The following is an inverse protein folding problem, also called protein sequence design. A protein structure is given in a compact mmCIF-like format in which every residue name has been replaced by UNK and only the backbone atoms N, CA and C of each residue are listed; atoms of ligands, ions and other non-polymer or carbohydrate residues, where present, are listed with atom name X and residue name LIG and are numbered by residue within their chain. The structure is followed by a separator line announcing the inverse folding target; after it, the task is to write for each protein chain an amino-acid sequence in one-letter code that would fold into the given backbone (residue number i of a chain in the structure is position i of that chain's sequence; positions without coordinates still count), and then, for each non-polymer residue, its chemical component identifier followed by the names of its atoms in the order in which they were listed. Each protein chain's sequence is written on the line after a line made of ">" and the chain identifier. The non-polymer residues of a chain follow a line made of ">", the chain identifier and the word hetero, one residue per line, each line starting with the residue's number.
data_IF_037482192973
#
_entry.id   IF_037482192973
#
_cell.length_a   1.000
_cell.length_b   1.000
_cell.length_c   1.000
_cell.angle_alpha   90.00
_cell.angle_beta   90.00
_cell.angle_gamma   90.00
#
_symmetry.space_group_name_H-M   'P 1'
#
loop_
_entity.id
_entity.type
_entity.pdbx_description
1 polymer ?
#
# COMPACT_ATOMS: atom_id res chain seq x y z
N UNK A 1 -16.05 -26.54 -4.88
CA UNK A 1 -14.90 -25.08 -4.16
C UNK A 1 -16.50 -25.06 -2.77
N UNK A 2 -16.38 -25.01 -1.82
CA UNK A 2 -16.50 -24.63 -0.57
C UNK A 2 -16.73 -23.09 -0.57
N UNK A 3 -17.27 -22.32 -0.03
CA UNK A 3 -17.17 -20.96 0.46
C UNK A 3 -16.25 -20.41 0.44
N UNK A 4 -15.67 -21.34 2.02
CA UNK A 4 -14.53 -21.09 3.13
C UNK A 4 -13.37 -20.95 2.13
N UNK A 5 -13.20 -22.50 1.40
CA UNK A 5 -12.18 -22.32 0.44
C UNK A 5 -12.02 -21.33 -1.14
N UNK A 6 -13.03 -20.63 -1.25
CA UNK A 6 -13.56 -19.35 -2.06
C UNK A 6 -12.58 -18.66 -1.35
N UNK A 7 -13.07 -18.41 0.60
CA UNK A 7 -12.55 -17.19 0.97
C UNK A 7 -11.06 -17.08 1.13
N UNK A 8 -10.53 -18.27 1.28
CA UNK A 8 -9.30 -18.47 1.65
C UNK A 8 -8.02 -18.23 0.58
N UNK A 9 -8.79 -18.77 -0.97
CA UNK A 9 -8.33 -17.73 -2.49
C UNK A 9 -8.16 -16.67 -2.12
N UNK A 10 -8.93 -16.06 -2.26
CA UNK A 10 -9.42 -14.42 -2.15
C UNK A 10 -8.62 -13.54 -0.88
N UNK A 11 -8.60 -14.66 0.13
CA UNK A 11 -7.53 -14.06 1.36
C UNK A 11 -6.04 -14.03 0.78
N UNK A 12 -5.91 -15.31 -0.05
CA UNK A 12 -4.41 -15.35 0.01
C UNK A 12 -4.01 -14.24 -1.48
N UNK A 13 -4.85 -14.04 -2.75
CA UNK A 13 -4.83 -12.94 -3.45
C UNK A 13 -4.08 -11.90 -2.72
N UNK A 14 -5.46 -11.13 -2.17
CA UNK A 14 -5.18 -10.21 -1.48
C UNK A 14 -3.89 -9.83 -0.94
N UNK A 15 -3.44 -10.92 0.02
CA UNK A 15 -1.98 -10.62 0.56
C UNK A 15 -0.71 -10.42 -0.35
N UNK A 16 -0.68 -10.93 -1.18
CA UNK A 16 -0.07 -11.43 -2.51
C UNK A 16 -0.10 -9.99 -3.66
N UNK A 17 -1.15 -9.27 -3.77
CA UNK A 17 -1.64 -8.40 -4.00
C UNK A 17 -0.74 -6.97 -3.47
N UNK A 18 -0.92 -7.24 -2.04
CA UNK A 18 -0.71 -6.38 -0.89
C UNK A 18 1.04 -5.98 -0.66
N UNK A 19 1.52 -7.45 -0.94
CA UNK A 19 3.36 -7.75 -1.18
C UNK A 19 3.68 -7.31 -1.79
N UNK A 20 3.19 -7.12 -3.40
CA UNK A 20 3.59 -6.45 -5.11
C UNK A 20 3.35 -5.06 -4.81
N UNK A 21 2.21 -4.49 -4.05
CA UNK A 21 2.15 -3.16 -4.44
C UNK A 21 3.07 -2.27 -3.22
N UNK A 22 3.93 -3.04 -1.99
CA UNK A 22 4.18 -2.70 -0.98
C UNK A 22 5.92 -2.33 -1.61
N UNK A 23 5.66 -3.56 -2.68
CA UNK A 23 7.63 -3.97 -3.26
C UNK A 23 7.37 -2.88 -4.60
N UNK A 24 6.52 -1.94 -4.94
CA UNK A 24 6.34 -1.44 -5.99
C UNK A 24 6.61 0.00 -5.58
N UNK A 25 5.88 0.72 -4.44
CA UNK A 25 6.48 1.76 -3.53
C UNK A 25 7.58 1.80 -3.15
N UNK A 26 8.28 0.34 -2.05
CA UNK A 26 9.77 0.57 -1.76
C UNK A 26 10.70 0.96 -2.97
N UNK A 27 10.58 0.40 -4.38
CA UNK A 27 11.09 0.18 -4.84
C UNK A 27 11.26 1.37 -5.99
N UNK A 28 10.05 2.33 -5.56
CA UNK A 28 10.03 3.83 -6.53
C UNK A 28 10.87 4.75 -5.51
N UNK A 29 10.57 4.79 -4.43
CA UNK A 29 11.31 5.47 -3.22
C UNK A 29 12.64 5.11 -2.74
N UNK A 30 13.26 3.99 -3.58
CA UNK A 30 14.27 3.17 -3.26
C UNK A 30 15.10 4.39 -4.49
N UNK A 31 14.62 4.74 -5.63
CA UNK A 31 15.20 5.45 -6.81
C UNK A 31 15.42 7.03 -6.68
N UNK A 32 14.79 7.52 -5.62
CA UNK A 32 14.52 9.29 -5.19
C UNK A 32 15.60 9.27 -4.02
N UNK A 33 16.28 10.52 -3.99
CA UNK A 33 17.11 11.26 -2.74
C UNK A 33 16.32 11.71 -1.90
N UNK A 34 16.76 12.56 -1.14
CA UNK A 34 15.35 12.86 0.17
C UNK A 34 15.22 14.13 -0.56
N UNK A 35 15.50 15.26 -1.31
CA UNK A 35 15.25 16.04 -2.02
C UNK A 35 13.77 15.91 -3.06
N UNK A 36 14.05 14.88 -3.90
CA UNK A 36 12.74 14.26 -4.21
C UNK A 36 12.01 13.41 -3.61
N UNK A 37 12.34 13.04 -2.53
CA UNK A 37 11.09 12.19 -1.51
C UNK A 37 10.16 13.56 -0.69
N UNK A 38 11.18 14.44 -0.78
CA UNK A 38 9.99 15.49 -0.15
C UNK A 38 9.70 16.43 -0.67
N UNK A 39 10.24 16.45 -2.05
CA UNK A 39 9.38 17.64 -2.66
C UNK A 39 8.06 17.59 -3.12
N UNK A 40 7.38 18.73 -3.10
CA UNK A 40 5.94 19.03 -3.92
C UNK A 40 5.99 20.07 -5.30
N UNK A 41 4.86 19.78 -5.82
CA UNK A 41 4.87 20.42 -7.22
C UNK A 41 4.23 22.02 -6.70
N UNK A 42 3.76 22.38 -5.68
CA UNK A 42 3.05 22.98 -5.26
C UNK A 42 2.43 22.96 -3.62
N UNK A 43 2.12 23.95 -3.00
CA UNK A 43 1.79 23.93 -1.18
C UNK A 43 0.30 23.36 -1.46
N UNK A 44 0.17 22.71 -1.77
CA UNK A 44 -1.51 21.70 -1.91
C UNK A 44 -1.13 20.22 -2.53
N UNK A 45 0.03 20.17 -2.92
CA UNK A 45 0.24 19.15 -3.45
C UNK A 45 0.99 17.79 -2.43
N UNK A 46 0.79 16.80 -2.63
CA UNK A 46 1.25 15.95 -1.75
C UNK A 46 2.69 15.15 -2.35
N UNK A 47 3.90 15.17 -1.68
CA UNK A 47 4.87 14.48 -1.63
C UNK A 47 4.96 13.13 -1.54
N UNK A 48 6.29 12.14 -2.00
CA UNK A 48 6.46 11.36 -1.78
C UNK A 48 6.05 10.79 -0.18
N UNK A 49 6.75 11.62 0.77
CA UNK A 49 7.06 11.75 2.49
C UNK A 49 5.83 11.92 2.86
N UNK A 50 4.40 12.58 2.31
CA UNK A 50 3.04 13.16 2.51
C UNK A 50 2.56 11.82 2.23
N UNK A 51 2.57 11.28 1.24
CA UNK A 51 1.47 10.22 1.02
C UNK A 51 2.25 8.56 1.92
N UNK A 52 3.66 8.84 2.20
CA UNK A 52 3.98 7.59 2.74
C UNK A 52 3.26 7.72 4.32
N UNK A 53 3.29 9.27 4.96
CA UNK A 53 2.78 9.26 6.43
C UNK A 53 1.24 9.48 6.29
N UNK A 54 0.85 9.68 5.49
CA UNK A 54 -1.03 9.26 5.68
C UNK A 54 -1.20 7.71 5.49
N UNK A 55 -0.26 6.91 4.16
CA UNK A 55 -0.42 5.78 4.00
C UNK A 55 -0.51 5.01 5.81
N UNK A 56 1.07 5.30 6.26
CA UNK A 56 1.30 4.77 7.40
C UNK A 56 0.14 4.78 8.46
N UNK A 57 -0.28 5.98 8.62
CA UNK A 57 -1.58 6.33 9.76
C UNK A 57 -2.86 5.97 9.13
N UNK A 58 -3.00 5.48 8.39
CA UNK A 58 -4.24 4.47 7.16
C UNK A 58 -3.98 3.30 7.64
N UNK A 59 -2.72 2.62 7.16
CA UNK A 59 -2.89 1.21 7.89
C UNK A 59 -2.60 0.77 9.57
N UNK A 60 -2.29 1.42 10.35
CA UNK A 60 -2.09 1.75 11.67
C UNK A 60 -3.33 1.88 12.38
N UNK A 61 -4.00 2.78 11.63
CA UNK A 61 -5.89 2.92 12.21
C UNK A 61 -6.62 1.98 11.90
N UNK A 62 -6.25 1.40 10.51
CA UNK A 62 -7.60 0.45 9.54
C UNK A 62 -7.24 -0.90 10.32
N UNK A 63 -6.00 -1.20 10.64
CA UNK A 63 -5.73 -2.44 10.64
C UNK A 63 -5.99 -2.86 12.43
N UNK A 64 -5.48 -2.15 13.22
CA UNK A 64 -4.92 -2.53 14.08
C UNK A 64 -6.35 -2.97 15.34
N UNK A 65 -6.85 -4.50 15.70
CA UNK A 65 -7.78 -5.02 15.93
C UNK A 65 -8.63 -4.66 15.02
N UNK A 66 -8.84 -4.79 13.86
CA UNK A 66 -9.73 -4.24 13.10
C UNK A 66 -11.25 -5.21 13.34
N UNK A 67 -10.97 -6.41 13.60
CA UNK A 67 -12.26 -7.58 13.85
C UNK A 67 -12.95 -7.04 14.66
N UNK A 68 -12.50 -6.18 16.07
CA UNK A 68 -13.39 -6.28 17.20
C UNK A 68 -13.26 -4.38 17.56
N UNK A 69 -12.65 -3.79 16.82
CA UNK A 69 -12.39 -2.36 16.91
C UNK A 69 -13.04 -1.34 15.32
N UNK A 70 -13.18 -0.02 15.24
CA UNK A 70 -13.67 1.11 14.63
C UNK A 70 -12.75 0.81 13.51
N UNK A 71 -12.07 0.89 12.47
CA UNK A 71 -11.37 1.04 11.50
C UNK A 71 -10.94 2.49 11.46
N UNK A 72 -11.28 3.50 11.82
CA UNK A 72 -11.31 4.80 12.55
C UNK A 72 -11.21 4.83 13.82
N UNK A 73 -9.40 4.75 13.89
CA UNK A 73 -9.56 5.37 15.38
C UNK A 73 -9.41 6.65 15.96
N UNK A 74 -10.22 7.05 17.18
CA UNK A 74 -10.40 8.05 18.13
C UNK A 74 -8.66 8.47 18.67
N UNK A 75 -8.31 8.21 18.14
CA UNK A 75 -6.54 8.77 18.57
C UNK A 75 -6.01 9.14 17.37
N UNK A 76 -6.47 8.63 15.56
CA UNK A 76 -5.95 9.13 14.68
C UNK A 76 -6.30 10.19 14.25
N UNK A 77 -5.50 11.13 14.14
CA UNK A 77 -5.71 12.58 13.45
C UNK A 77 -4.87 12.56 11.98
N UNK A 78 -5.82 12.42 11.42
CA UNK A 78 -6.27 12.49 9.74
C UNK A 78 -5.55 13.52 9.19
N UNK A 79 -5.96 14.83 9.83
CA UNK A 79 -5.35 15.86 8.74
C UNK A 79 -3.71 16.18 9.17
N UNK A 80 -3.30 16.01 9.98
CA UNK A 80 -1.79 15.63 10.81
C UNK A 80 -0.87 14.70 9.56
N UNK A 81 -1.72 13.99 9.10
CA UNK A 81 -0.80 13.01 7.94
C UNK A 81 -1.00 13.77 6.69
N UNK A 82 -1.15 15.17 6.50
CA UNK A 82 -1.47 15.62 5.11
C UNK A 82 -0.21 16.91 5.79
N UNK A 83 0.28 17.07 6.95
CA UNK A 83 1.53 18.46 7.32
C UNK A 83 2.73 17.11 7.63
N UNK A 84 3.82 18.25 7.08
CA UNK A 84 5.57 17.80 7.65
C UNK A 84 5.97 18.46 8.83
N UNK A 85 6.08 17.51 9.87
CA UNK A 85 7.07 18.38 10.65
C UNK A 85 8.12 18.13 10.66
N UNK A 86 9.23 19.24 10.21
CA UNK A 86 10.73 19.49 9.75
C UNK A 86 11.44 18.47 11.04
N UNK A 87 10.99 18.83 12.09
CA UNK A 87 11.99 17.98 13.44
C UNK A 87 11.39 16.73 13.46
N UNK A 88 10.49 16.07 13.45
CA UNK A 88 9.63 14.98 13.41
C UNK A 88 9.48 13.72 12.17
N UNK A 89 9.48 14.14 10.89
CA UNK A 89 9.41 13.88 9.97
C UNK A 89 10.45 13.58 8.97
N UNK A 90 11.59 12.91 9.52
CA UNK A 90 12.74 12.19 8.51
C UNK A 90 12.22 11.36 7.75
N UNK A 91 12.96 11.54 5.99
CA UNK A 91 12.83 9.86 5.48
C UNK A 91 12.73 8.66 6.26
N UNK A 92 13.90 8.60 7.13
CA UNK A 92 13.80 7.16 7.87
C UNK A 92 12.45 6.88 9.15
N UNK A 93 12.37 8.19 9.19
CA UNK A 93 11.29 8.23 10.58
C UNK A 93 9.98 7.61 9.70
N UNK A 94 9.65 8.32 8.49
CA UNK A 94 8.36 8.13 7.76
C UNK A 94 8.25 6.32 6.96
N UNK A 95 9.82 6.05 6.62
CA UNK A 95 9.76 4.71 6.17
C UNK A 95 9.34 3.88 7.01
N UNK A 96 10.15 3.89 9.04
CA UNK A 96 9.70 2.82 9.82
C UNK A 96 8.43 3.27 9.87
N UNK A 97 7.68 4.21 10.00
CA UNK A 97 6.13 4.10 10.50
C UNK A 97 5.55 3.55 9.11
N UNK A 98 5.92 3.77 8.20
CA UNK A 98 5.18 2.65 6.85
C UNK A 98 5.64 1.62 6.89
N UNK A 99 6.43 0.78 7.51
CA UNK A 99 7.04 -0.47 7.52
C UNK A 99 6.09 -1.07 8.85
N UNK A 100 5.85 -0.32 10.18
CA UNK A 100 5.15 -0.61 10.79
C UNK A 100 3.55 -0.66 10.52
N UNK A 101 2.93 -0.18 9.82
CA UNK A 101 2.00 0.23 9.39
C UNK A 101 1.82 -0.94 8.31
N UNK A 102 2.43 -1.70 7.74
CA UNK A 102 2.86 -2.94 6.64
C UNK A 102 2.40 -3.97 7.49
N UNK A 103 3.57 -3.93 8.65
CA UNK A 103 3.59 -5.21 9.68
C UNK A 103 1.98 -5.67 10.51
N UNK A 104 1.48 -4.84 10.72
CA UNK A 104 0.08 -4.85 11.45
C UNK A 104 -0.58 -5.46 10.18
N UNK A 105 -0.64 -4.50 9.05
CA UNK A 105 -1.68 -5.44 7.62
C UNK A 105 -1.45 -6.68 7.82
N UNK A 106 -0.52 -7.09 7.60
CA UNK A 106 0.24 -8.53 7.20
C UNK A 106 0.10 -9.47 8.68
N UNK A 107 -0.25 -8.77 9.34
CA UNK A 107 -0.52 -9.49 10.81
C UNK A 107 -1.54 -9.89 11.13
N UNK A 108 -2.20 -9.28 10.91
CA UNK A 108 -4.20 -8.86 10.81
C UNK A 108 -4.46 -9.81 9.63
N UNK A 109 -4.29 -9.55 8.51
CA UNK A 109 -4.65 -10.15 7.45
C UNK A 109 -4.23 -12.28 7.39
N UNK A 110 -2.58 -12.32 7.87
CA UNK A 110 -2.28 -13.24 8.16
C UNK A 110 -3.33 -14.23 9.41
N UNK A 111 -3.83 -14.20 10.39
CA UNK A 111 -4.59 -14.13 11.59
C UNK A 111 -5.99 -15.16 10.87
N UNK A 112 -6.36 -14.37 9.68
CA UNK A 112 -7.81 -14.60 9.13
C UNK A 112 -7.82 -15.94 8.35
N UNK A 113 -8.75 -16.87 8.38
CA UNK A 113 -9.04 -17.78 7.55
C UNK A 113 -10.42 -17.35 6.41
N UNK A 114 -10.29 -18.19 5.38
CA UNK A 114 -11.88 -18.03 4.44
C UNK A 114 -13.00 -17.95 5.24
N UNK A 115 -13.57 -18.20 6.02
CA UNK A 115 -14.67 -18.35 7.30
C UNK A 115 -14.63 -16.67 7.48
N UNK A 116 -13.80 -16.20 7.85
CA UNK A 116 -13.88 -14.92 8.18
C UNK A 116 -14.29 -13.85 6.97
N UNK A 117 -14.20 -13.95 6.24
CA UNK A 117 -14.40 -13.02 4.48
C UNK A 117 -15.88 -12.79 4.81
N UNK A 118 -16.41 -12.77 5.34
CA UNK A 118 -17.76 -12.34 4.98
C UNK A 118 -18.24 -11.65 6.90
N UNK A 119 -17.40 -11.85 7.98
CA UNK A 119 -17.40 -11.45 9.20
C UNK A 119 -18.17 -9.86 9.18
N UNK A 120 -18.66 -9.49 9.79
CA UNK A 120 -19.23 -7.79 9.81
C UNK A 120 -17.52 -6.96 10.40
N UNK A 121 -17.05 -6.10 9.86
CA UNK A 121 -16.23 -4.77 10.64
C UNK A 121 -17.02 -3.50 10.24
N UNK A 122 -16.26 -2.24 11.08
CA UNK A 122 -16.86 -0.83 10.88
C UNK A 122 -16.03 -0.59 10.84
N UNK A 123 -16.01 1.15 9.80
CA UNK A 123 -14.76 1.80 9.68
C UNK A 123 -16.05 3.17 9.12
N UNK A 124 -15.68 4.15 10.36
CA UNK A 124 -16.38 5.30 10.80
C UNK A 124 -18.13 4.91 10.97
N UNK A 125 -18.25 4.20 11.44
CA UNK A 125 -19.39 3.45 12.17
C UNK A 125 -20.19 2.18 10.81
N UNK A 126 -19.53 2.90 9.87
CA UNK A 126 -20.69 1.94 8.56
C UNK A 126 -20.23 0.61 8.70
N UNK A 127 -20.86 -0.47 8.47
CA UNK A 127 -20.45 -2.19 8.37
C UNK A 127 -20.56 -2.03 7.17
N UNK A 128 -19.19 -2.96 6.90
CA UNK A 128 -18.49 -3.50 6.20
C UNK A 128 -18.10 -5.53 6.27
N UNK A 129 -18.32 -6.34 5.11
CA UNK A 129 -17.81 -7.49 5.09
C UNK A 129 -16.35 -7.09 5.55
N UNK A 130 -15.20 -8.06 5.61
CA UNK A 130 -14.20 -8.38 5.88
C UNK A 130 -13.11 -8.45 4.28
N UNK A 131 -14.19 -9.01 3.59
CA UNK A 131 -13.56 -9.16 2.18
C UNK A 131 -14.09 -7.54 1.58
N UNK A 132 -14.81 -6.79 1.92
CA UNK A 132 -15.35 -5.18 0.96
C UNK A 132 -14.11 -4.38 1.91
N UNK A 133 -13.83 -5.06 3.03
CA UNK A 133 -12.83 -4.08 3.79
C UNK A 133 -11.36 -3.83 2.89
N UNK A 134 -10.90 -5.82 2.84
CA UNK A 134 -9.60 -5.65 1.87
C UNK A 134 -9.55 -5.00 0.73
N UNK A 135 -10.94 -5.21 -0.42
CA UNK A 135 -10.69 -4.74 -1.88
C UNK A 135 -10.50 -3.08 -1.54
N UNK A 136 -11.32 -2.71 -0.23
CA UNK A 136 -11.29 -1.22 -0.02
C UNK A 136 -9.60 -0.53 0.29
N UNK A 137 -9.27 -1.33 0.65
CA UNK A 137 -7.79 -1.17 0.86
C UNK A 137 -6.75 -1.39 -0.25
N UNK A 138 -6.70 -2.33 -0.89
CA UNK A 138 -6.14 -2.45 -2.09
C UNK A 138 -6.27 -1.69 -2.74
N UNK A 139 -7.47 -0.79 -3.20
CA UNK A 139 -7.62 -0.02 -3.63
C UNK A 139 -7.04 1.59 -3.56
N UNK A 140 -7.50 1.76 -2.45
CA UNK A 140 -7.05 2.63 -1.54
C UNK A 140 -5.09 2.84 -1.50
N UNK A 141 -4.38 1.58 -1.21
CA UNK A 141 -2.93 1.34 -1.18
C UNK A 141 -2.61 1.31 -2.86
N UNK A 142 -3.27 0.83 -3.91
CA UNK A 142 -2.84 1.24 -4.76
C UNK A 142 -3.29 2.14 -5.86
N UNK A 143 -4.15 2.81 -5.43
CA UNK A 143 -4.01 4.63 -5.32
C UNK A 143 -2.73 5.31 -4.94
N UNK A 144 -2.63 5.32 -3.83
CA UNK A 144 -1.25 5.92 -3.36
C UNK A 144 0.18 5.43 -3.80
N UNK A 145 0.28 4.01 -3.65
CA UNK A 145 1.41 3.59 -4.46
C UNK A 145 1.44 3.95 -6.02
N UNK A 146 0.46 4.13 -6.32
CA UNK A 146 0.63 4.97 -8.05
C UNK A 146 0.97 6.24 -7.83
N UNK A 147 0.81 7.38 -7.23
CA UNK A 147 1.34 8.27 -6.69
C UNK A 147 2.55 8.25 -6.53
N UNK A 148 3.04 7.90 -5.70
CA UNK A 148 5.18 7.20 -5.24
C UNK A 148 5.67 6.82 -6.97
N UNK A 149 4.62 6.08 -7.05
CA UNK A 149 6.24 5.54 -8.35
C UNK A 149 5.59 6.97 -9.76
N UNK A 150 4.68 7.70 -10.12
CA UNK A 150 4.79 8.81 -10.93
C UNK A 150 5.21 9.92 -9.99
N UNK A 151 5.80 10.35 -8.97
CA UNK A 151 6.44 11.14 -8.31
C UNK A 151 7.59 10.72 -8.63
N UNK A 152 8.16 9.92 -8.47
CA UNK A 152 9.25 9.01 -8.17
C UNK A 152 9.94 9.10 -9.25
N UNK A 153 9.16 8.63 -10.69
CA UNK A 153 9.79 8.92 -12.16
C UNK A 153 10.06 9.59 -12.81
N UNK A 154 8.32 10.89 -11.98
CA UNK A 154 9.10 12.50 -12.59
C UNK A 154 10.13 13.18 -12.26
N UNK A 155 10.62 12.74 -10.56
CA UNK A 155 11.86 13.21 -10.32
C UNK A 155 13.19 12.94 -11.07
N UNK A 156 13.40 11.35 -11.42
CA UNK A 156 14.30 10.78 -12.02
C UNK A 156 14.43 10.91 -13.11
N UNK A 157 13.22 11.22 -13.97
CA UNK A 157 13.56 11.83 -15.32
C UNK A 157 13.87 10.65 -16.25
N UNK A 158 15.11 10.62 -17.19
CA UNK A 158 15.83 10.02 -18.11
C UNK A 158 16.36 8.28 -17.17
N UNK A 159 16.88 8.63 -16.38
CA UNK A 159 17.37 7.97 -14.90
C UNK A 159 16.71 6.79 -14.50
N UNK A 160 15.30 6.75 -14.96
CA UNK A 160 14.34 5.96 -13.91
C UNK A 160 14.50 4.33 -14.39
N UNK A 161 14.84 3.17 -13.65
CA UNK A 161 14.69 2.04 -13.87
C UNK A 161 13.19 1.62 -13.58
N UNK A 162 12.44 1.08 -15.11
CA UNK A 162 11.59 0.31 -14.81
C UNK A 162 10.95 -0.30 -13.97
N UNK A 163 9.49 -0.21 -13.25
CA UNK A 163 9.50 -1.02 -12.10
C UNK A 163 8.64 -2.42 -12.56
N UNK A 164 8.39 -2.27 -14.21
CA UNK A 164 7.71 -3.42 -14.56
C UNK A 164 8.09 -3.78 -16.22
N UNK A 165 7.37 -3.74 -17.05
CA UNK A 165 8.02 -4.09 -18.36
C UNK A 165 8.43 -2.94 -19.04
N UNK A 166 9.67 -2.75 -19.75
CA UNK A 166 10.61 -1.73 -19.98
C UNK A 166 9.83 -1.37 -21.44
N UNK A 167 9.34 0.48 -21.65
CA UNK A 167 8.72 0.49 -23.01
C UNK A 167 9.46 -0.41 -24.50
N UNK A 168 8.62 -1.01 -24.96
CA UNK A 168 9.37 -1.49 -26.29
C UNK A 168 10.00 -2.70 -25.86
N UNK A 169 9.58 -3.57 -24.66
CA UNK A 169 10.18 -4.54 -24.44
C UNK A 169 9.18 -5.66 -24.02
N UNK A 170 8.04 -5.26 -24.12
CA UNK A 170 7.04 -6.13 -23.93
C UNK A 170 7.13 -8.01 -25.15
N UNK A 171 7.27 -8.01 -25.61
CA UNK A 171 7.60 -8.86 -26.56
C UNK A 171 8.62 -10.44 -26.18
N UNK A 172 9.55 -9.51 -25.19
CA UNK A 172 11.17 -9.94 -25.19
C UNK A 172 10.36 -10.48 -23.69
N UNK A 173 9.68 -9.56 -23.22
CA UNK A 173 8.89 -10.23 -21.97
C UNK A 173 8.07 -11.07 -21.83
N UNK A 174 7.30 -11.51 -23.28
CA UNK A 174 6.34 -12.16 -23.48
C UNK A 174 6.78 -13.64 -23.72
N UNK A 175 8.01 -13.47 -24.55
CA UNK A 175 9.13 -15.11 -25.25
C UNK A 175 9.38 -15.74 -23.46
N UNK A 176 10.14 -14.42 -22.76
CA UNK A 176 10.59 -14.97 -21.39
C UNK A 176 9.73 -15.57 -20.63
N UNK A 177 8.81 -15.02 -20.13
CA UNK A 177 7.53 -15.88 -19.41
C UNK A 177 6.94 -17.05 -20.20
N UNK A 178 6.93 -17.27 -21.43
CA UNK A 178 6.21 -18.55 -22.04
C UNK A 178 7.52 -19.55 -21.75
N UNK A 179 8.61 -19.37 -21.71
CA UNK A 179 9.71 -20.54 -21.40
C UNK A 179 9.77 -20.46 -20.22
N UNK A 180 9.36 -19.68 -19.45
CA UNK A 180 9.75 -20.04 -17.53
C UNK A 180 8.21 -21.49 -17.17
N UNK A 181 6.62 -20.94 -18.14
CA UNK A 181 5.62 -21.26 -17.64
C UNK A 181 5.55 -22.64 -19.13
N UNK A 182 6.31 -23.08 -19.67
CA UNK A 182 6.17 -24.09 -20.88
C UNK A 182 6.73 -25.66 -20.28
N UNK A 183 7.06 -25.22 -18.75
CA UNK A 183 7.81 -26.97 -17.58
C UNK A 183 6.58 -27.44 -17.06
#
# INVERSE_FOLDING_TARGET
>A
MSETEVGAHVLADAIARFRELKGLGDKAMAQVDDAAFFAAADPEANSIALVVKHVAGNLRSRWKNFLVEDGEKPTRDRDSEFELDAAADSRAALTAAGEAGGAILFAELGALGGADMMRTVTIRHEPHTVVACIHRQLTHYGYHVGQIVLLARQARGTAWDSLSIPRRKSAEFNAAMKDRHAR
#
